data_IF_300978197897
#
_entry.id   IF_300978197897
#
_cell.length_a   1.000
_cell.length_b   1.000
_cell.length_c   1.000
_cell.angle_alpha   90.00
_cell.angle_beta   90.00
_cell.angle_gamma   90.00
#
_symmetry.space_group_name_H-M   'P 1'
#
loop_
_entity.id
_entity.type
_entity.pdbx_description
1 polymer ?
#
# COMPACT_ATOMS: atom_id res chain seq x y z
N UNK A 1 7.65 -10.73 9.74
CA UNK A 1 6.44 -9.83 9.96
C UNK A 1 4.72 -10.47 9.92
N UNK A 2 4.22 -10.19 11.01
CA UNK A 2 2.93 -11.21 11.29
C UNK A 2 1.80 -11.10 10.01
N UNK A 3 0.52 -12.26 10.18
CA UNK A 3 -0.23 -12.61 8.93
C UNK A 3 -1.09 -11.19 8.76
N UNK A 4 -1.15 -10.89 7.91
CA UNK A 4 -2.30 -9.86 8.07
C UNK A 4 -3.19 -9.82 7.98
N UNK A 5 -3.94 -10.76 8.02
CA UNK A 5 -5.10 -10.17 9.21
C UNK A 5 -4.99 -10.65 10.63
N UNK A 6 -3.82 -10.51 11.21
CA UNK A 6 -3.44 -10.52 12.58
C UNK A 6 -2.67 -9.21 13.10
N UNK A 7 -2.33 -8.79 12.09
CA UNK A 7 -1.79 -7.31 11.94
C UNK A 7 -2.16 -5.51 11.61
N UNK A 8 -3.46 -5.96 11.26
CA UNK A 8 -4.42 -5.11 10.36
C UNK A 8 -4.02 -3.65 10.88
N UNK A 9 -3.98 -3.52 12.24
CA UNK A 9 -4.20 -1.89 12.79
C UNK A 9 -2.84 -1.25 12.36
N UNK A 10 -1.46 -1.83 12.59
CA UNK A 10 -0.17 -1.94 12.01
C UNK A 10 -0.53 -1.37 10.02
N UNK A 11 -0.83 -2.07 9.97
CA UNK A 11 -0.90 -2.47 8.49
C UNK A 11 -1.65 -1.25 7.76
N UNK A 12 -3.04 -0.77 8.11
CA UNK A 12 -3.57 0.42 7.29
C UNK A 12 -2.69 1.36 7.58
N UNK A 13 -2.02 2.06 8.82
CA UNK A 13 -1.76 3.58 8.09
C UNK A 13 -0.35 3.59 6.69
N UNK A 14 0.31 2.19 7.15
CA UNK A 14 1.43 2.09 6.10
C UNK A 14 0.77 1.92 4.75
N UNK A 15 -0.53 1.17 4.59
CA UNK A 15 -1.11 1.16 2.89
C UNK A 15 -1.82 2.29 2.73
N UNK A 16 -1.97 3.25 3.59
CA UNK A 16 -2.79 4.53 3.34
C UNK A 16 -2.03 4.86 2.84
N UNK A 17 -0.55 5.75 3.62
CA UNK A 17 0.70 6.19 3.18
C UNK A 17 1.50 5.81 1.87
N UNK A 18 1.53 4.17 1.52
CA UNK A 18 1.98 3.57 0.19
C UNK A 18 1.16 4.21 -1.23
N UNK A 19 0.18 4.02 -0.81
CA UNK A 19 -1.02 3.75 -2.17
C UNK A 19 -1.02 5.28 -2.68
N UNK A 20 -0.26 5.92 -1.88
CA UNK A 20 -0.16 7.26 -2.35
C UNK A 20 0.53 7.79 -3.65
N UNK A 21 1.51 6.17 -3.82
CA UNK A 21 2.56 6.57 -4.82
C UNK A 21 2.15 5.80 -6.20
N UNK A 22 0.60 5.67 -6.06
CA UNK A 22 -0.09 5.59 -7.29
C UNK A 22 -1.45 6.23 -8.10
N UNK A 23 -1.08 7.50 -6.89
CA UNK A 23 -1.74 8.56 -6.88
C UNK A 23 -1.58 9.72 -7.83
N UNK A 24 -2.31 10.65 -8.78
CA UNK A 24 -1.56 11.96 -9.38
C UNK A 24 -1.57 13.12 -8.09
N UNK A 25 -0.62 12.77 -7.66
CA UNK A 25 0.26 13.77 -6.39
C UNK A 25 1.34 14.14 -6.85
N UNK A 26 1.73 15.46 -5.87
CA UNK A 26 3.32 15.89 -6.16
C UNK A 26 4.25 15.09 -5.14
N UNK A 27 4.98 14.22 -5.88
CA UNK A 27 5.54 13.15 -5.02
C UNK A 27 6.51 14.29 -4.02
N UNK A 28 7.11 15.09 -4.42
CA UNK A 28 8.00 16.16 -3.30
C UNK A 28 6.93 16.85 -2.40
N UNK A 29 5.82 16.40 -2.11
CA UNK A 29 5.39 17.00 -0.81
C UNK A 29 5.28 15.77 -0.23
N UNK A 30 4.54 14.45 -1.15
CA UNK A 30 4.25 13.16 -0.35
C UNK A 30 5.05 12.46 0.46
N UNK A 31 6.44 12.26 -0.57
CA UNK A 31 7.42 11.44 0.22
C UNK A 31 7.83 11.76 1.88
N UNK A 32 7.78 12.90 1.85
CA UNK A 32 8.03 12.93 3.40
C UNK A 32 7.45 12.63 4.39
N UNK A 33 6.09 12.71 4.53
CA UNK A 33 4.92 12.42 5.16
C UNK A 33 4.55 10.66 5.25
N UNK A 34 5.14 9.92 3.85
CA UNK A 34 4.88 8.57 3.41
C UNK A 34 6.45 7.70 4.32
N UNK A 35 7.59 8.76 3.91
CA UNK A 35 8.32 8.08 4.76
C UNK A 35 8.39 8.06 6.29
N UNK A 36 7.81 9.27 6.68
CA UNK A 36 7.81 9.50 8.27
C UNK A 36 6.61 8.33 8.83
N UNK A 37 5.50 8.12 8.00
CA UNK A 37 4.60 7.07 8.47
C UNK A 37 5.20 5.76 8.79
N UNK A 38 5.89 5.22 7.48
CA UNK A 38 6.92 4.34 7.29
C UNK A 38 8.18 4.13 8.48
N UNK A 39 8.67 5.36 8.99
CA UNK A 39 9.79 5.47 10.05
C UNK A 39 8.79 5.27 11.37
N UNK A 40 7.69 5.70 11.77
CA UNK A 40 7.03 5.64 13.03
C UNK A 40 6.35 4.49 12.84
N UNK A 41 6.24 3.33 11.96
CA UNK A 41 5.52 2.52 12.27
C UNK A 41 6.54 1.49 12.91
N UNK A 42 6.33 0.85 14.44
CA UNK A 42 7.04 0.30 15.23
C UNK A 42 7.45 -1.19 14.86
N UNK A 43 7.33 -1.66 13.93
CA UNK A 43 7.29 -2.88 14.16
C UNK A 43 7.84 -3.72 12.31
N UNK A 44 8.30 -2.01 11.81
CA UNK A 44 8.48 -2.58 10.14
C UNK A 44 10.14 -2.51 9.72
N UNK A 45 10.89 -3.30 9.39
CA UNK A 45 12.18 -3.38 8.62
C UNK A 45 12.08 -2.54 7.69
N UNK A 46 12.68 -2.34 6.63
CA UNK A 46 13.14 -1.75 5.21
C UNK A 46 12.08 -2.68 4.33
N UNK A 47 12.89 -3.52 4.22
CA UNK A 47 12.68 -5.03 3.32
C UNK A 47 10.90 -5.43 3.79
N UNK A 48 10.84 -5.43 5.13
CA UNK A 48 9.11 -5.59 5.23
C UNK A 48 8.46 -4.60 4.65
N UNK A 49 8.46 -3.38 4.76
CA UNK A 49 8.10 -2.24 4.28
C UNK A 49 8.06 -2.60 2.81
N UNK A 50 9.09 -2.53 2.07
CA UNK A 50 9.46 -3.24 0.18
C UNK A 50 8.34 -4.31 0.28
N UNK A 51 8.04 -5.17 0.65
CA UNK A 51 7.42 -6.46 0.66
C UNK A 51 5.85 -5.59 0.68
N UNK A 52 5.83 -5.32 1.64
CA UNK A 52 4.45 -4.79 2.00
C UNK A 52 4.08 -4.08 0.74
N UNK A 53 4.72 -2.78 -0.02
CA UNK A 53 4.68 -2.09 -1.06
C UNK A 53 4.01 -2.77 -2.24
N UNK A 54 5.24 -3.72 -2.79
CA UNK A 54 5.09 -4.91 -3.79
C UNK A 54 4.73 -6.17 -3.92
N UNK A 55 3.69 -6.76 -2.44
CA UNK A 55 3.04 -7.72 -2.61
C UNK A 55 1.60 -7.73 -2.26
N UNK A 56 1.59 -6.42 -1.51
CA UNK A 56 0.25 -5.77 -1.12
C UNK A 56 -0.56 -4.87 -1.33
N UNK A 57 0.22 -3.84 -1.47
CA UNK A 57 -0.04 -2.38 -2.37
C UNK A 57 0.06 -2.35 -3.52
N UNK A 58 0.54 -2.67 -4.37
CA UNK A 58 1.02 -2.47 -5.86
C UNK A 58 -0.20 -3.44 -6.46
N UNK A 59 -0.32 -4.44 -6.29
CA UNK A 59 -1.21 -5.56 -6.58
C UNK A 59 -2.47 -4.85 -6.47
N UNK A 60 -3.50 -4.32 -5.32
CA UNK A 60 -4.13 -3.87 -4.87
C UNK A 60 -4.36 -2.61 -5.84
N UNK A 61 -3.67 -1.56 -6.38
CA UNK A 61 -3.64 -0.18 -6.46
C UNK A 61 -2.82 -0.48 -8.10
N UNK A 62 -2.24 -1.22 -8.86
CA UNK A 62 -1.81 -1.66 -10.15
C UNK A 62 -2.97 -0.96 -11.01
N UNK A 63 -4.34 -1.69 -10.75
CA UNK A 63 -5.21 -1.36 -11.78
C UNK A 63 -5.50 0.14 -12.29
N UNK A 64 -5.22 0.96 -11.00
CA UNK A 64 -5.15 3.14 -11.41
C UNK A 64 -4.24 3.01 -12.43
N UNK A 65 -3.18 2.08 -12.59
CA UNK A 65 -2.27 2.24 -13.60
C UNK A 65 -2.53 1.83 -15.19
N UNK A 66 -3.20 0.71 -15.75
CA UNK A 66 -3.76 -0.20 -16.32
C UNK A 66 -5.05 0.34 -17.10
N UNK A 67 -5.91 1.59 -16.92
CA UNK A 67 -6.74 2.02 -18.07
C UNK A 67 -7.94 1.60 -17.79
N UNK A 68 -9.20 2.60 -18.28
CA UNK A 68 -10.20 2.48 -18.50
C UNK A 68 -11.54 1.59 -18.20
N UNK A 69 -12.44 1.85 -17.57
CA UNK A 69 -13.10 2.41 -16.98
C UNK A 69 -12.69 3.12 -15.87
N UNK A 70 -11.25 3.26 -15.78
CA UNK A 70 -11.23 3.24 -13.97
C UNK A 70 -9.67 3.68 -13.50
N UNK A 71 -10.17 4.84 -12.87
CA UNK A 71 -8.99 5.95 -11.85
C UNK A 71 -8.98 6.75 -12.29
N UNK A 72 -9.71 7.61 -10.84
CA UNK A 72 -9.66 8.81 -10.96
C UNK A 72 -7.91 9.95 -10.54
N UNK A 73 -7.19 9.12 -10.46
CA UNK A 73 -6.04 9.22 -10.12
C UNK A 73 -6.29 9.91 -8.55
N UNK A 74 -7.44 9.49 -7.70
CA UNK A 74 -7.28 9.99 -6.45
C UNK A 74 -7.47 8.70 -5.49
N UNK A 75 -6.95 8.94 -4.15
CA UNK A 75 -6.90 7.77 -3.04
C UNK A 75 -8.23 7.49 -3.05
N UNK A 76 -8.04 5.98 -2.58
CA UNK A 76 -9.05 4.76 -1.84
C UNK A 76 -9.14 4.60 -0.67
N UNK A 77 -10.34 4.90 -0.11
CA UNK A 77 -10.72 4.66 0.96
C UNK A 77 -10.12 4.20 2.03
N UNK A 78 -9.65 3.94 3.30
CA UNK A 78 -8.88 3.32 3.79
C UNK A 78 -9.83 1.40 4.05
N UNK A 79 -11.02 0.88 4.19
CA UNK A 79 -11.52 0.33 4.02
C UNK A 79 -11.91 -0.49 2.74
N UNK A 80 -11.58 0.26 1.86
CA UNK A 80 -12.16 -0.29 -0.15
C UNK A 80 -10.23 -0.80 0.09
N UNK A 81 -9.37 0.12 0.46
CA UNK A 81 -7.95 -0.30 0.13
C UNK A 81 -8.07 -1.55 0.82
N UNK A 82 -8.30 -1.56 2.62
CA UNK A 82 -8.19 -3.29 3.20
C UNK A 82 -8.69 -4.05 2.70
N UNK A 83 -9.92 -4.01 2.34
CA UNK A 83 -10.39 -5.14 1.74
C UNK A 83 -10.17 -5.76 0.22
N UNK A 84 -9.50 -4.55 -0.37
CA UNK A 84 -8.89 -5.19 -1.69
C UNK A 84 -7.47 -5.94 -1.66
N UNK A 85 -6.77 -5.36 -0.76
CA UNK A 85 -5.49 -5.53 -0.28
C UNK A 85 -5.79 -7.52 0.11
N UNK A 86 -6.54 -7.58 1.07
CA UNK A 86 -6.88 -8.51 1.72
C UNK A 86 -7.18 -9.55 0.77
N UNK A 87 -7.97 -9.57 -1.16
CA UNK A 87 -8.26 -10.33 -1.77
C UNK A 87 -7.25 -10.83 -2.52
N UNK A 88 -6.25 -9.26 -2.70
CA UNK A 88 -5.54 -9.66 -3.69
C UNK A 88 -3.83 -9.43 -3.28
N UNK A 89 -3.77 -9.67 -2.64
CA UNK A 89 -2.17 -9.85 -1.70
C UNK A 89 -2.00 -11.14 -2.86
N UNK A 90 -0.22 -11.02 -2.87
CA UNK A 90 0.76 -11.99 -2.86
C UNK A 90 1.58 -12.35 -2.68
N UNK A 91 1.36 -12.18 -0.84
CA UNK A 91 2.37 -12.25 0.18
C UNK A 91 3.29 -14.19 0.38
N UNK A 92 3.57 -14.47 -0.60
CA UNK A 92 4.48 -15.67 -0.12
C UNK A 92 4.14 -16.36 -1.54
N UNK A 93 3.77 -15.46 -3.06
CA UNK A 93 3.55 -16.14 -4.01
C UNK A 93 4.80 -15.27 -4.91
N UNK A 94 5.39 -15.98 -5.83
CA UNK A 94 6.70 -15.60 -6.85
C UNK A 94 5.72 -14.41 -7.15
N UNK A 95 7.11 -13.20 -7.63
CA UNK A 95 6.60 -12.08 -8.28
C UNK A 95 7.41 -12.85 -9.76
N UNK A 96 6.17 -12.99 -10.78
CA UNK A 96 6.06 -13.42 -12.31
C UNK A 96 6.66 -12.57 -12.65
#
# INVERSE_FOLDING_TARGET
MKPIDQDLPTRQPVWEALQVLFMDTSQSHELPRIAQVCAQSPSYTLEELRTILFSEVFPACRFNMVAWPGGEWLGFELDWLTQRILREHRHGKRLC
#
